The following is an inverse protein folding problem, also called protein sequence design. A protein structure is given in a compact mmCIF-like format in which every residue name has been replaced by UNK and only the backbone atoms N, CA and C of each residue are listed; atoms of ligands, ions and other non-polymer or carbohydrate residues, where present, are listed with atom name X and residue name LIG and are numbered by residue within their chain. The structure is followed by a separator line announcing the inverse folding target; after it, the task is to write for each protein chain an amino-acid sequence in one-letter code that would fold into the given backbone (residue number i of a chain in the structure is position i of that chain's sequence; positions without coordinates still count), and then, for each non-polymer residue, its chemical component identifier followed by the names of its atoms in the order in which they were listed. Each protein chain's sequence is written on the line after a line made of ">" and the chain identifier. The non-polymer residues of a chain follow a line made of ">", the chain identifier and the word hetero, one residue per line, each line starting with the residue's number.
data_IF_089900960661
#
_entry.id   IF_089900960661
#
_cell.length_a   1.000
_cell.length_b   1.000
_cell.length_c   1.000
_cell.angle_alpha   90.00
_cell.angle_beta   90.00
_cell.angle_gamma   90.00
#
_symmetry.space_group_name_H-M   'P 1'
#
loop_
_entity.id
_entity.type
_entity.pdbx_description
1 polymer ?
#
# COMPACT_ATOMS: atom_id res chain seq x y z
N UNK A 1 -11.26 -6.56 4.15
CA UNK A 1 -11.21 -7.27 2.54
C UNK A 1 -10.20 -6.61 1.85
N UNK A 2 -9.10 -7.03 1.72
CA UNK A 2 -8.29 -6.26 1.11
C UNK A 2 -8.14 -6.32 -0.66
N UNK A 3 -7.43 -5.70 -1.11
CA UNK A 3 -7.10 -5.74 -2.19
C UNK A 3 -7.25 -7.28 -3.19
N UNK A 4 -6.61 -8.36 -2.49
CA UNK A 4 -6.63 -9.84 -3.01
C UNK A 4 -8.26 -10.44 -2.92
N UNK A 5 -8.97 -10.01 -2.23
CA UNK A 5 -10.22 -10.69 -2.03
C UNK A 5 -11.21 -10.68 -2.95
N UNK A 6 -10.82 -9.01 -4.34
CA UNK A 6 -11.83 -8.66 -5.18
C UNK A 6 -11.51 -10.23 -6.51
N UNK A 7 -12.40 -9.98 -7.05
CA UNK A 7 -13.02 -10.55 -8.62
C UNK A 7 -12.98 -9.67 -9.12
N UNK A 8 -11.41 -9.19 -10.24
CA UNK A 8 -11.88 -8.53 -11.40
C UNK A 8 -12.14 -8.61 -12.71
N UNK A 9 -13.02 -8.54 -13.16
CA UNK A 9 -13.61 -8.50 -14.59
C UNK A 9 -12.83 -8.58 -16.19
N UNK A 10 -11.27 -7.28 -15.61
CA UNK A 10 -10.10 -7.42 -16.74
C UNK A 10 -9.06 -7.22 -15.77
N UNK A 11 -8.11 -7.70 -16.93
CA UNK A 11 -6.42 -7.56 -15.95
C UNK A 11 -5.97 -6.04 -16.04
N UNK A 12 -6.41 -5.40 -16.43
CA UNK A 12 -6.42 -3.90 -16.84
C UNK A 12 -6.72 -3.37 -15.40
N UNK A 13 -8.51 -3.83 -15.00
CA UNK A 13 -8.77 -2.96 -13.94
C UNK A 13 -8.21 -3.67 -12.54
N UNK A 14 -7.91 -4.73 -12.37
CA UNK A 14 -6.77 -5.53 -11.94
C UNK A 14 -5.85 -4.39 -11.51
N UNK A 15 -4.69 -4.50 -12.41
CA UNK A 15 -3.43 -3.76 -12.35
C UNK A 15 -3.98 -2.58 -11.62
N UNK A 16 -4.93 -1.45 -11.78
CA UNK A 16 -5.21 -0.51 -11.55
C UNK A 16 -5.59 -0.46 -9.95
N UNK A 17 -6.52 -1.41 -9.64
CA UNK A 17 -6.68 -1.17 -7.65
C UNK A 17 -5.11 -2.42 -7.45
N UNK A 18 -4.65 -2.62 -7.51
CA UNK A 18 -3.35 -3.16 -7.30
C UNK A 18 -2.13 -2.14 -6.92
N UNK A 19 -2.44 -1.53 -8.07
CA UNK A 19 -1.68 0.01 -8.15
C UNK A 19 -2.28 0.76 -6.73
N UNK A 20 -3.19 1.08 -6.93
CA UNK A 20 -4.23 2.20 -5.89
C UNK A 20 -3.63 1.66 -4.50
N UNK A 21 -4.00 0.33 -4.36
CA UNK A 21 -3.71 -0.56 -2.86
C UNK A 21 -2.41 -0.39 -2.73
N UNK A 22 -0.93 -0.89 -2.97
CA UNK A 22 0.10 -0.43 -2.89
C UNK A 22 0.70 1.47 -3.02
N UNK A 23 0.57 1.56 -3.45
CA UNK A 23 0.96 3.47 -3.72
C UNK A 23 0.55 4.11 -3.07
N UNK A 24 -0.96 4.15 -3.08
CA UNK A 24 -2.13 5.01 -1.94
C UNK A 24 -2.12 4.52 -0.56
N UNK A 25 -2.44 3.27 -0.36
CA UNK A 25 -2.91 2.94 0.70
C UNK A 25 -1.82 1.69 1.63
N UNK A 26 -1.04 1.24 0.78
CA UNK A 26 0.32 0.36 1.48
C UNK A 26 0.87 1.57 1.99
N UNK A 27 1.73 1.92 0.83
CA UNK A 27 2.88 2.51 1.15
C UNK A 27 2.83 4.02 1.80
N UNK A 28 1.83 4.66 1.69
CA UNK A 28 1.62 6.05 2.59
C UNK A 28 0.60 6.30 3.51
N UNK A 29 -0.95 5.24 3.83
CA UNK A 29 -1.56 5.48 4.71
C UNK A 29 -1.61 3.80 5.59
N UNK A 30 -1.15 2.93 5.08
CA UNK A 30 -1.21 1.61 5.95
C UNK A 30 -0.17 1.85 7.08
N UNK A 31 -0.19 1.79 8.31
CA UNK A 31 0.45 1.66 9.65
C UNK A 31 1.30 0.41 10.30
N UNK A 32 2.65 0.21 10.55
CA UNK A 32 3.00 -0.60 10.29
C UNK A 32 3.68 -0.56 11.99
N UNK A 33 3.23 -1.51 12.92
CA UNK A 33 3.35 -1.60 14.65
C UNK A 33 5.21 -1.99 14.44
N UNK A 34 5.56 -2.62 13.92
CA UNK A 34 7.23 -2.95 13.81
C UNK A 34 7.85 -1.31 12.85
N UNK A 35 7.82 -0.27 12.43
CA UNK A 35 7.52 0.61 12.19
C UNK A 35 7.66 1.56 13.14
N UNK A 36 7.14 1.60 14.34
CA UNK A 36 6.51 2.68 15.01
C UNK A 36 5.19 3.28 15.07
N UNK A 37 4.04 2.14 13.98
CA UNK A 37 2.88 2.95 13.63
C UNK A 37 3.08 3.75 12.46
N UNK A 38 4.47 4.16 12.29
CA UNK A 38 4.52 4.44 10.81
C UNK A 38 3.92 3.79 9.87
N UNK A 39 3.74 5.18 8.66
CA UNK A 39 3.51 4.43 7.03
C UNK A 39 4.78 3.79 6.88
N UNK A 40 5.13 2.74 5.62
CA UNK A 40 6.77 2.75 4.85
C UNK A 40 7.31 3.96 4.71
N UNK A 41 6.20 5.17 3.76
CA UNK A 41 7.14 5.88 3.17
C UNK A 41 7.38 7.59 4.30
N UNK A 42 6.68 7.39 5.76
CA UNK A 42 7.10 8.19 6.29
C UNK A 42 8.11 7.32 7.22
N UNK A 43 7.94 6.52 7.03
CA UNK A 43 9.30 5.42 7.95
C UNK A 43 10.76 6.22 7.24
N UNK A 44 10.23 5.85 5.64
CA UNK A 44 11.80 6.05 4.86
C UNK A 44 11.96 7.69 4.58
N UNK A 45 11.27 8.22 5.14
CA UNK A 45 11.59 9.59 5.39
C UNK A 45 11.96 10.26 6.42
N UNK A 46 12.29 9.22 7.43
CA UNK A 46 12.96 9.79 8.84
C UNK A 46 14.48 8.96 8.68
N UNK A 47 14.66 7.67 8.09
CA UNK A 47 15.49 7.38 7.19
C UNK A 47 17.00 8.14 7.17
N UNK A 48 18.28 8.26 7.79
CA UNK A 48 19.29 9.04 6.99
C UNK A 48 19.81 8.65 5.49
N UNK A 49 19.82 9.32 4.53
CA UNK A 49 20.62 9.23 3.58
C UNK A 49 22.08 7.95 3.70
#
# INVERSE_FOLDING_TARGET
>A
RECADHTFHTRALARQAIFEYIEVWYNRQRRHSALGYLSPCAFEQLAPL
#
